data_IF_811128839289
#
_entry.id   IF_811128839289
#
_cell.length_a   1.000
_cell.length_b   1.000
_cell.length_c   1.000
_cell.angle_alpha   90.00
_cell.angle_beta   90.00
_cell.angle_gamma   90.00
#
_symmetry.space_group_name_H-M   'P 1'
#
loop_
_entity.id
_entity.type
_entity.pdbx_description
1 polymer ?
#
# COMPACT_ATOMS: atom_id res chain seq x y z
N UNK A 1 -12.30 28.30 17.36
CA UNK A 1 -12.02 27.14 16.00
C UNK A 1 -13.31 26.72 15.99
N UNK A 2 -14.58 26.72 15.13
CA UNK A 2 -15.76 25.68 15.16
C UNK A 2 -15.37 24.72 14.17
N UNK A 3 -14.95 23.57 14.39
CA UNK A 3 -15.60 22.36 13.35
C UNK A 3 -16.41 22.23 12.41
N UNK A 4 -16.17 22.75 11.45
CA UNK A 4 -17.27 22.57 10.36
C UNK A 4 -16.70 21.21 9.96
N UNK A 5 -16.56 20.28 10.59
CA UNK A 5 -16.90 18.96 9.35
C UNK A 5 -17.93 18.83 9.27
N UNK A 6 -17.86 18.44 8.16
CA UNK A 6 -19.11 18.09 6.58
C UNK A 6 -19.47 16.95 7.52
N UNK A 7 -20.62 16.79 7.82
CA UNK A 7 -21.05 15.55 9.10
C UNK A 7 -22.02 15.00 7.40
N UNK A 8 -20.90 13.49 7.53
CA UNK A 8 -21.99 12.68 6.74
C UNK A 8 -23.20 12.04 7.14
N UNK A 9 -24.18 13.28 7.14
CA UNK A 9 -25.62 13.53 7.22
C UNK A 9 -26.14 13.46 6.73
N UNK A 10 -27.17 12.28 6.98
CA UNK A 10 -28.22 11.89 6.11
C UNK A 10 -28.75 13.38 5.10
N UNK A 11 -28.85 13.40 4.44
CA UNK A 11 -29.52 14.84 3.56
C UNK A 11 -30.58 14.55 3.28
N UNK A 12 -31.31 15.46 4.03
CA UNK A 12 -33.16 15.56 4.55
C UNK A 12 -33.63 15.22 2.90
N UNK A 13 -33.22 16.04 2.10
CA UNK A 13 -33.94 16.10 0.82
C UNK A 13 -33.75 14.58 -0.03
N UNK A 14 -33.20 13.91 0.28
CA UNK A 14 -32.97 12.47 -0.10
C UNK A 14 -34.06 11.47 0.30
N UNK A 15 -35.26 12.23 0.89
CA UNK A 15 -36.61 11.16 1.52
C UNK A 15 -37.30 11.47 0.42
N UNK A 16 -37.77 12.73 -0.04
CA UNK A 16 -38.30 13.68 -1.07
C UNK A 16 -38.86 13.16 -1.84
N UNK A 17 -38.04 12.52 -3.18
CA UNK A 17 -37.93 12.27 -4.50
C UNK A 17 -37.01 10.86 -5.02
N UNK A 18 -37.44 10.97 -5.81
CA UNK A 18 -37.04 9.12 -6.27
C UNK A 18 -35.45 9.30 -6.90
N UNK A 19 -35.01 10.97 -7.32
CA UNK A 19 -33.55 11.04 -7.58
C UNK A 19 -32.79 10.75 -6.22
N UNK A 20 -33.08 11.73 -4.80
CA UNK A 20 -32.51 11.72 -3.88
C UNK A 20 -32.69 10.10 -3.52
N UNK A 21 -33.44 9.48 -3.24
CA UNK A 21 -33.56 7.48 -2.90
C UNK A 21 -32.78 7.61 -3.90
N UNK A 22 -32.36 7.23 -4.97
CA UNK A 22 -31.41 6.93 -5.84
C UNK A 22 -29.73 6.99 -5.90
N UNK A 23 -29.76 8.47 -5.37
CA UNK A 23 -28.54 8.90 -4.62
C UNK A 23 -27.97 8.25 -3.38
N UNK A 24 -28.87 8.42 -2.54
CA UNK A 24 -28.86 7.21 -1.58
C UNK A 24 -28.41 6.10 -1.38
N UNK A 25 -28.85 5.33 -2.11
CA UNK A 25 -28.84 3.92 -2.58
C UNK A 25 -27.22 3.71 -3.07
N UNK A 26 -26.96 4.41 -3.67
CA UNK A 26 -25.79 4.24 -4.85
C UNK A 26 -24.64 4.61 -3.72
N UNK A 27 -24.88 6.21 -3.48
CA UNK A 27 -23.72 6.52 -2.42
C UNK A 27 -23.30 5.04 -1.05
N UNK A 28 -24.24 4.57 -1.01
CA UNK A 28 -24.37 3.53 0.35
C UNK A 28 -23.49 1.98 -0.34
N UNK A 29 -23.82 2.08 -1.52
CA UNK A 29 -23.61 1.08 -2.56
C UNK A 29 -21.64 1.11 -2.73
N UNK A 30 -21.33 2.79 -3.11
CA UNK A 30 -19.82 2.99 -2.96
C UNK A 30 -19.42 2.99 -1.56
N UNK A 31 -20.17 3.03 -0.80
CA UNK A 31 -19.39 2.99 0.70
C UNK A 31 -18.80 1.32 1.20
N UNK A 32 -19.56 0.50 0.07
CA UNK A 32 -19.51 -1.23 0.81
C UNK A 32 -18.16 -1.20 -0.58
N UNK A 33 -17.49 -0.94 -1.08
CA UNK A 33 -16.97 -0.75 -1.66
C UNK A 33 -15.45 -0.68 -1.58
N UNK A 34 -14.74 -1.72 -1.23
CA UNK A 34 -13.44 -0.91 -0.53
C UNK A 34 -12.28 -0.56 -2.07
N UNK A 35 -11.63 0.48 -2.20
CA UNK A 35 -10.63 0.95 -2.82
C UNK A 35 -9.32 0.96 -2.63
N UNK A 36 -8.49 2.04 -2.16
CA UNK A 36 -7.22 2.15 -1.52
C UNK A 36 -7.23 2.60 -0.21
N UNK A 37 -6.32 2.16 0.59
CA UNK A 37 -6.29 2.98 2.08
C UNK A 37 -4.77 2.57 2.58
N UNK A 38 -4.52 3.30 3.12
CA UNK A 38 -3.28 3.62 4.20
C UNK A 38 -3.71 2.42 5.71
N UNK A 39 -2.03 1.55 5.59
CA UNK A 39 -2.25 0.60 6.37
C UNK A 39 -1.32 0.63 7.02
N UNK A 40 -1.51 -0.01 8.52
CA UNK A 40 0.38 -0.40 9.03
C UNK A 40 0.43 -2.06 8.93
N UNK A 41 1.75 -2.39 9.09
CA UNK A 41 1.73 -3.55 9.71
C UNK A 41 2.02 -4.09 10.76
N UNK A 42 0.89 -5.25 10.92
CA UNK A 42 0.78 -5.94 12.42
C UNK A 42 1.51 -6.99 12.41
N UNK A 43 1.67 -7.68 11.58
CA UNK A 43 3.08 -9.28 11.30
C UNK A 43 3.26 -9.24 9.94
N UNK A 44 4.52 -9.82 9.92
CA UNK A 44 5.70 -10.07 8.64
C UNK A 44 6.28 -11.21 9.40
N UNK A 45 6.74 -12.17 8.14
CA UNK A 45 7.96 -13.11 8.83
C UNK A 45 8.22 -13.37 7.36
N UNK A 46 9.64 -12.77 7.08
CA UNK A 46 9.80 -12.84 5.44
C UNK A 46 10.87 -14.35 5.57
N UNK A 47 11.34 -14.66 6.68
CA UNK A 47 11.66 -16.27 6.96
C UNK A 47 10.73 -17.29 5.94
N UNK A 48 9.23 -17.08 6.30
CA UNK A 48 8.51 -18.64 6.42
C UNK A 48 7.45 -17.95 5.51
N UNK A 49 7.23 -16.79 5.27
CA UNK A 49 6.00 -16.18 4.23
C UNK A 49 6.04 -14.81 3.86
N UNK A 50 7.05 -14.86 2.56
CA UNK A 50 7.99 -13.53 2.24
C UNK A 50 6.81 -12.44 1.17
N UNK A 51 5.86 -13.46 1.15
CA UNK A 51 5.37 -13.38 0.01
C UNK A 51 3.47 -12.34 0.58
N UNK A 52 3.58 -12.64 1.90
CA UNK A 52 2.48 -12.29 2.91
C UNK A 52 2.62 -11.41 4.26
N UNK A 53 1.52 -10.26 4.61
CA UNK A 53 1.32 -9.45 5.21
C UNK A 53 0.38 -9.37 6.06
N UNK A 54 0.31 -9.40 7.26
CA UNK A 54 -1.09 -9.32 7.64
C UNK A 54 -0.64 -7.34 7.98
N UNK A 55 -1.51 -6.99 7.79
CA UNK A 55 -1.88 -5.04 8.09
C UNK A 55 -3.34 -4.81 8.51
N UNK A 56 -3.05 -3.98 9.30
CA UNK A 56 -4.31 -2.86 9.99
C UNK A 56 -4.77 -1.29 8.76
N UNK A 57 -5.51 -1.34 8.58
CA UNK A 57 -6.36 -0.21 7.68
C UNK A 57 -6.56 1.27 8.90
N UNK A 58 -5.67 1.81 8.77
CA UNK A 58 -6.18 2.98 9.49
C UNK A 58 -6.47 4.32 9.35
N UNK A 59 -8.03 4.55 8.08
CA UNK A 59 -9.06 5.16 8.12
C UNK A 59 -10.06 4.04 8.77
N UNK A 60 -10.97 4.89 9.51
CA UNK A 60 -11.95 4.12 9.91
C UNK A 60 -12.94 4.03 9.72
N UNK A 61 -14.03 3.38 9.86
CA UNK A 61 -15.46 3.47 9.36
C UNK A 61 -16.47 4.56 10.20
N UNK A 62 -17.03 5.22 9.07
CA UNK A 62 -17.92 5.76 10.08
C UNK A 62 -19.33 5.65 10.29
N UNK A 63 -19.82 5.59 11.28
CA UNK A 63 -21.26 5.21 11.45
C UNK A 63 -22.12 5.82 10.96
N UNK A 64 -23.80 6.28 11.15
CA UNK A 64 -24.67 6.91 10.60
C UNK A 64 -25.02 8.76 12.02
N UNK A 65 -24.09 8.10 12.81
CA UNK A 65 -24.43 8.57 14.42
C UNK A 65 -22.23 9.33 14.25
N UNK A 66 -22.42 9.58 13.32
CA UNK A 66 -20.83 10.11 13.29
C UNK A 66 -19.46 9.71 14.44
N UNK A 67 -19.99 7.93 14.49
CA UNK A 67 -18.87 7.68 15.68
C UNK A 67 -17.93 6.76 14.42
N UNK A 68 -16.47 6.64 15.52
CA UNK A 68 -15.73 5.64 14.02
C UNK A 68 -15.39 4.37 14.69
N UNK A 69 -15.42 3.39 13.85
CA UNK A 69 -14.75 2.18 14.26
C UNK A 69 -13.83 1.86 13.48
N UNK A 70 -13.04 1.22 14.05
CA UNK A 70 -11.60 0.61 13.30
C UNK A 70 -11.82 -0.45 12.20
N UNK A 71 -11.23 -0.70 11.15
CA UNK A 71 -11.75 -1.65 10.61
C UNK A 71 -10.76 -2.92 10.81
N UNK A 72 -11.25 -3.95 10.78
CA UNK A 72 -10.55 -5.35 11.45
C UNK A 72 -9.21 -5.28 10.75
N UNK A 73 -8.40 -6.37 10.95
CA UNK A 73 -7.47 -6.19 10.57
C UNK A 73 -7.07 -7.16 9.64
N UNK A 74 -6.47 -7.27 8.60
CA UNK A 74 -6.61 -7.98 7.67
C UNK A 74 -5.32 -8.95 7.27
N UNK A 75 -5.46 -10.33 7.39
CA UNK A 75 -4.32 -11.18 7.58
C UNK A 75 -3.85 -11.90 6.32
N UNK A 76 -2.33 -11.91 6.02
CA UNK A 76 -2.23 -12.89 4.95
C UNK A 76 -3.00 -12.30 3.44
N UNK A 77 -2.65 -11.00 3.32
CA UNK A 77 -2.88 -10.46 1.74
C UNK A 77 -1.39 -10.23 1.16
N UNK A 78 -1.33 -10.31 -0.30
CA UNK A 78 -0.75 -9.91 -0.72
C UNK A 78 0.81 -8.94 -0.48
N UNK A 79 2.14 -9.04 -0.39
CA UNK A 79 3.25 -8.44 -0.23
C UNK A 79 3.68 -7.79 -2.00
N UNK A 80 3.03 -6.98 -2.48
CA UNK A 80 3.70 -6.20 -3.71
C UNK A 80 5.23 -6.13 -3.77
N UNK A 81 6.17 -6.73 -4.67
CA UNK A 81 7.49 -6.73 -4.68
C UNK A 81 7.16 -5.93 -6.29
N UNK A 82 8.60 -4.93 -6.14
CA UNK A 82 9.32 -4.35 -7.69
C UNK A 82 10.03 -5.41 -8.21
N UNK A 83 9.42 -6.21 -9.14
CA UNK A 83 10.30 -7.24 -9.50
C UNK A 83 9.54 -7.70 -11.66
N UNK A 84 10.67 -8.23 -12.05
CA UNK A 84 10.74 -8.54 -13.48
C UNK A 84 11.99 -8.96 -14.14
N UNK A 85 12.29 -10.20 -14.78
CA UNK A 85 13.10 -10.58 -15.45
C UNK A 85 14.19 -11.16 -14.88
N UNK A 86 13.73 -11.70 -14.02
CA UNK A 86 14.27 -12.77 -12.84
C UNK A 86 14.73 -11.77 -11.97
N UNK A 87 14.97 -10.36 -11.48
CA UNK A 87 15.76 -9.67 -10.70
C UNK A 87 14.28 -8.65 -9.66
N UNK A 88 14.24 -8.44 -8.73
CA UNK A 88 13.14 -8.13 -7.70
C UNK A 88 13.95 -7.26 -6.91
N UNK A 89 13.04 -6.09 -5.90
CA UNK A 89 13.45 -5.24 -4.84
C UNK A 89 12.58 -5.78 -3.77
N UNK A 90 13.40 -6.17 -2.99
CA UNK A 90 12.24 -6.57 -1.42
C UNK A 90 13.02 -5.81 -0.37
N UNK A 91 11.98 -5.17 0.51
CA UNK A 91 11.59 -4.48 1.64
C UNK A 91 11.43 -5.44 3.04
N UNK A 92 12.84 -4.85 3.55
CA UNK A 92 12.94 -6.04 5.15
C UNK A 92 11.77 -4.85 6.19
N UNK A 93 10.41 -5.11 6.10
CA UNK A 93 9.60 -4.34 6.33
C UNK A 93 9.26 -5.17 7.73
N UNK A 94 8.62 -4.39 8.59
CA UNK A 94 8.37 -4.51 10.25
C UNK A 94 6.97 -4.23 10.59
N UNK A 95 7.01 -4.89 11.83
CA UNK A 95 5.73 -4.35 12.32
C UNK A 95 5.69 -2.60 12.98
N UNK A 96 4.59 -2.04 12.49
CA UNK A 96 4.69 -0.69 12.91
C UNK A 96 4.64 0.16 11.34
N UNK A 97 5.40 -0.34 10.33
CA UNK A 97 5.62 0.14 9.07
C UNK A 97 4.39 0.50 8.31
N UNK A 98 4.19 1.87 7.10
CA UNK A 98 3.04 2.03 7.00
C UNK A 98 3.52 1.53 5.17
N UNK A 99 2.18 1.58 4.71
CA UNK A 99 1.65 1.37 3.47
C UNK A 99 0.17 1.43 2.25
N UNK A 100 0.39 1.21 1.63
CA UNK A 100 -1.28 1.00 1.04
C UNK A 100 -1.66 -0.12 0.75
N UNK A 101 -2.67 -0.74 0.96
CA UNK A 101 -3.26 -1.70 0.62
C UNK A 101 -4.43 -1.18 -0.76
N UNK A 102 -4.48 -2.13 -1.68
CA UNK A 102 -5.39 -1.45 -2.79
C UNK A 102 -6.30 -2.77 -3.01
N UNK A 103 -7.57 -2.95 -2.88
CA UNK A 103 -8.61 -3.75 -3.16
C UNK A 103 -8.17 -4.67 -4.65
N UNK A 104 -8.36 -5.81 -5.40
CA UNK A 104 -8.69 -6.51 -6.17
C UNK A 104 -9.97 -6.26 -6.60
N UNK A 105 -9.90 -5.70 -8.03
CA UNK A 105 -11.55 -5.97 -8.76
C UNK A 105 -12.16 -7.64 -8.51
N UNK A 106 -11.41 -8.10 -8.12
CA UNK A 106 -12.09 -9.90 -8.12
C UNK A 106 -11.48 -10.64 -6.99
N UNK A 107 -12.09 -11.85 -6.35
CA UNK A 107 -11.36 -13.04 -5.82
C UNK A 107 -10.10 -13.26 -6.44
N UNK A 108 -9.00 -13.15 -5.87
CA UNK A 108 -7.42 -13.68 -6.66
C UNK A 108 -6.91 -14.71 -6.03
N UNK A 109 -7.64 -15.56 -5.14
CA UNK A 109 -7.29 -16.67 -4.55
C UNK A 109 -6.81 -17.85 -4.86
N UNK A 110 -7.30 -18.34 -6.25
CA UNK A 110 -7.13 -19.39 -6.82
C UNK A 110 -5.63 -18.84 -7.81
N UNK A 111 -5.78 -17.61 -8.04
CA UNK A 111 -4.48 -17.29 -9.01
C UNK A 111 -3.32 -17.65 -8.05
N UNK A 112 -3.27 -16.64 -7.10
CA UNK A 112 -2.48 -16.95 -5.80
C UNK A 112 -2.02 -18.15 -5.42
N UNK A 113 -2.80 -19.47 -5.81
CA UNK A 113 -2.63 -20.76 -5.84
C UNK A 113 -1.44 -21.53 -6.66
N UNK A 114 -1.93 -20.95 -8.42
CA UNK A 114 -1.72 -21.40 -9.34
C UNK A 114 -0.37 -20.84 -9.83
N UNK A 115 -0.43 -19.27 -9.82
CA UNK A 115 -0.08 -18.36 -10.62
C UNK A 115 -0.45 -18.27 -12.32
N UNK A 116 -1.68 -19.35 -12.62
CA UNK A 116 -2.27 -19.33 -14.07
C UNK A 116 -3.23 -18.44 -14.64
N UNK A 117 -3.82 -18.30 -15.15
CA UNK A 117 -5.48 -18.00 -15.72
C UNK A 117 -5.81 -18.64 -14.66
N UNK A 118 -7.06 -17.73 -13.97
CA UNK A 118 -7.97 -18.66 -13.29
C UNK A 118 -9.46 -17.91 -13.12
N UNK A 119 -10.27 -18.49 -12.79
CA UNK A 119 -11.71 -18.35 -12.38
C UNK A 119 -11.33 -17.37 -11.17
N UNK A 120 -12.31 -16.35 -10.86
CA UNK A 120 -12.57 -16.33 -9.50
C UNK A 120 -13.10 -17.28 -8.98
N UNK A 121 -12.75 -17.45 -7.63
CA UNK A 121 -13.15 -18.37 -6.71
C UNK A 121 -14.84 -18.26 -5.98
N UNK A 122 -14.89 -16.98 -5.64
CA UNK A 122 -15.53 -16.90 -5.05
C UNK A 122 -16.45 -15.14 -6.16
N UNK A 123 -17.98 -14.75 -6.30
CA UNK A 123 -18.41 -13.46 -6.44
C UNK A 123 -18.03 -12.03 -5.61
N UNK A 124 -17.09 -11.93 -4.89
CA UNK A 124 -16.45 -10.85 -4.41
C UNK A 124 -15.51 -10.06 -5.27
N UNK A 125 -16.12 -8.65 -4.86
CA UNK A 125 -15.78 -7.84 -5.79
C UNK A 125 -14.95 -6.70 -4.81
N UNK A 126 -13.92 -6.01 -5.20
CA UNK A 126 -13.43 -4.85 -4.65
C UNK A 126 -13.12 -4.86 -3.04
N UNK A 127 -12.58 -5.77 -2.25
CA UNK A 127 -12.90 -6.25 -0.85
C UNK A 127 -11.37 -6.52 -0.84
N UNK A 128 -10.88 -5.83 0.58
CA UNK A 128 -9.99 -6.12 1.46
C UNK A 128 -9.66 -7.46 1.55
N UNK A 129 -9.83 -8.27 1.52
CA UNK A 129 -10.00 -9.63 1.58
C UNK A 129 -8.91 -9.82 0.66
N UNK A 130 -8.95 -9.49 -0.29
CA UNK A 130 -8.47 -9.68 -2.00
C UNK A 130 -7.34 -8.65 -2.23
N UNK A 131 -6.62 -7.55 -1.07
CA UNK A 131 -6.15 -6.81 -1.33
C UNK A 131 -4.74 -7.19 -1.87
N UNK A 132 -3.75 -6.29 -1.97
CA UNK A 132 -2.44 -6.14 -2.20
C UNK A 132 -1.43 -5.13 -1.35
N UNK A 133 -0.65 -5.15 -0.55
CA UNK A 133 -0.35 -4.47 -0.13
C UNK A 133 0.93 -3.93 -0.76
N UNK A 134 1.14 -2.49 -0.41
CA UNK A 134 2.72 -1.84 -1.15
C UNK A 134 2.80 -0.95 -0.17
N UNK A 135 4.25 -1.39 0.20
CA UNK A 135 5.40 -0.87 1.59
C UNK A 135 5.40 0.74 0.56
N UNK A 136 5.43 1.69 2.07
CA UNK A 136 5.89 3.05 1.60
C UNK A 136 5.98 3.32 2.77
N UNK A 137 7.27 4.52 2.97
CA UNK A 137 8.04 5.48 3.84
C UNK A 137 7.05 6.76 4.47
N UNK A 138 5.73 6.70 3.59
CA UNK A 138 4.41 7.80 3.78
C UNK A 138 4.85 9.25 4.20
N UNK A 139 6.22 9.81 3.27
CA UNK A 139 6.92 11.29 3.57
C UNK A 139 7.95 11.11 4.72
N UNK A 140 8.09 9.83 4.92
CA UNK A 140 9.06 9.89 6.00
C UNK A 140 10.86 9.59 5.73
N UNK A 141 11.31 10.64 4.59
CA UNK A 141 12.68 10.17 4.08
C UNK A 141 13.01 11.85 3.43
N UNK A 142 13.60 12.47 3.56
CA UNK A 142 14.33 13.20 3.24
C UNK A 142 15.62 13.55 1.98
N UNK A 143 15.40 13.96 1.15
CA UNK A 143 16.34 14.48 -0.39
C UNK A 143 17.51 15.45 -0.24
N UNK A 144 19.14 15.02 -0.25
CA UNK A 144 20.11 16.28 0.07
C UNK A 144 19.89 17.18 -1.00
N UNK A 145 19.84 18.30 -1.06
CA UNK A 145 19.69 19.41 -2.29
C UNK A 145 21.04 18.75 -3.50
N UNK A 146 21.96 18.31 -3.18
CA UNK A 146 22.90 17.95 -4.71
C UNK A 146 22.23 16.65 -5.20
N UNK A 147 21.12 16.12 -4.30
CA UNK A 147 20.70 14.39 -4.97
C UNK A 147 19.40 15.14 -6.12
N UNK A 148 19.03 16.32 -5.61
CA UNK A 148 17.25 16.54 -6.73
C UNK A 148 17.03 16.12 -7.83
N UNK A 149 18.49 16.47 -8.56
CA UNK A 149 18.63 16.07 -9.83
C UNK A 149 18.55 14.66 -10.74
N UNK A 150 18.61 13.69 -9.46
CA UNK A 150 18.76 11.87 -9.67
C UNK A 150 17.76 11.42 -9.54
N UNK A 151 17.78 10.32 -9.92
CA UNK A 151 17.44 8.63 -9.24
C UNK A 151 17.58 8.65 -7.69
N UNK A 152 17.63 8.70 -6.70
CA UNK A 152 17.82 8.43 -5.34
C UNK A 152 17.23 7.08 -5.10
N UNK A 153 18.35 6.25 -4.55
CA UNK A 153 17.72 4.92 -3.89
C UNK A 153 18.26 5.31 -2.45
N UNK A 154 17.75 5.02 -1.40
CA UNK A 154 18.38 5.43 0.11
C UNK A 154 17.68 5.04 1.40
N UNK A 155 18.30 4.77 2.18
CA UNK A 155 17.90 4.79 3.53
C UNK A 155 16.92 5.95 3.79
N UNK A 156 15.97 5.70 5.23
CA UNK A 156 15.33 6.99 5.10
C UNK A 156 16.38 8.15 6.12
N UNK A 157 17.21 7.85 6.84
CA UNK A 157 18.52 8.95 7.14
C UNK A 157 19.19 9.18 6.21
N UNK A 158 19.12 8.66 5.37
CA UNK A 158 20.45 8.88 3.97
C UNK A 158 21.55 8.47 4.26
N UNK A 159 22.02 8.19 5.38
CA UNK A 159 23.52 7.49 5.93
C UNK A 159 23.93 6.05 4.47
N UNK A 160 22.74 5.71 3.95
CA UNK A 160 23.10 4.28 2.64
C UNK A 160 22.18 4.89 1.48
N UNK A 161 23.46 5.13 0.46
CA UNK A 161 22.62 5.80 -0.55
C UNK A 161 22.98 4.85 -1.81
N UNK A 162 22.55 5.11 -3.06
CA UNK A 162 22.88 5.56 -4.28
C UNK A 162 22.18 5.93 -5.35
N UNK A 163 22.76 7.14 -6.10
CA UNK A 163 22.31 8.38 -6.55
C UNK A 163 22.82 8.15 -8.21
N UNK A 164 21.82 7.74 -8.95
CA UNK A 164 21.78 7.85 -10.88
C UNK A 164 21.78 9.28 -11.57
N UNK A 165 22.90 10.06 -11.51
CA UNK A 165 22.74 11.20 -12.29
C UNK A 165 23.59 11.08 -13.93
N UNK A 166 23.11 12.53 -14.56
CA UNK A 166 23.49 11.92 -16.15
C UNK A 166 25.22 12.13 -15.89
N UNK A 167 25.73 11.10 -16.23
CA UNK A 167 27.12 10.70 -16.39
C UNK A 167 27.96 10.34 -14.87
N UNK A 168 27.12 10.36 -13.78
CA UNK A 168 27.97 9.47 -12.45
C UNK A 168 27.07 8.84 -12.08
N UNK A 169 27.02 7.68 -11.39
CA UNK A 169 26.99 6.77 -10.49
C UNK A 169 27.28 7.06 -8.78
N UNK A 170 26.56 7.94 -7.88
CA UNK A 170 27.40 7.83 -6.41
C UNK A 170 26.89 6.59 -5.43
N UNK A 171 27.71 6.01 -4.78
CA UNK A 171 27.43 5.26 -3.55
C UNK A 171 28.20 5.39 -2.25
N UNK A 172 26.94 5.91 -1.36
CA UNK A 172 27.64 6.27 -0.03
C UNK A 172 26.80 5.20 0.67
N UNK A 173 27.89 5.07 1.71
CA UNK A 173 27.77 3.94 2.81
C UNK A 173 28.95 3.88 3.90
N UNK A 174 28.51 3.82 5.30
CA UNK A 174 29.99 3.49 6.18
C UNK A 174 30.63 2.67 5.23
N UNK A 175 30.45 1.97 5.00
CA UNK A 175 31.70 0.12 4.45
C UNK A 175 30.89 0.11 2.86
N UNK A 176 31.60 -0.53 1.97
CA UNK A 176 31.18 -0.50 0.38
C UNK A 176 32.07 -1.97 0.37
N UNK A 177 31.52 -3.16 0.13
CA UNK A 177 31.91 -4.18 -0.09
C UNK A 177 31.40 -4.61 -1.94
N UNK A 178 32.54 -4.86 -2.44
CA UNK A 178 32.50 -5.41 -3.59
C UNK A 178 33.01 -6.82 -3.70
N UNK A 179 32.35 -8.01 -3.99
CA UNK A 179 32.62 -9.42 -4.12
C UNK A 179 32.23 -9.61 -5.66
N UNK A 180 33.57 -9.47 -6.12
CA UNK A 180 33.74 -10.02 -7.36
C UNK A 180 34.81 -11.06 -7.75
N UNK A 181 34.82 -11.61 -9.08
CA UNK A 181 36.59 -12.73 -9.20
C UNK A 181 37.47 -11.39 -10.15
N UNK A 182 36.74 -10.08 -10.88
CA UNK A 182 37.44 -9.41 -11.26
C UNK A 182 37.04 -7.83 -10.94
N UNK A 183 37.72 -6.93 -10.58
CA UNK A 183 37.41 -5.39 -10.66
C UNK A 183 38.16 -4.62 -11.83
N UNK A 184 37.47 -4.54 -12.78
CA UNK A 184 38.18 -3.32 -13.80
C UNK A 184 38.28 -2.23 -13.57
N UNK A 185 38.76 -1.08 -13.15
CA UNK A 185 38.51 0.13 -13.08
C UNK A 185 39.54 0.59 -14.78
N UNK A 186 38.38 1.68 -15.28
CA UNK A 186 39.19 2.02 -16.20
C UNK A 186 39.35 3.47 -15.90
#
# INVERSE_FOLDING_TARGET
MSNNNPSLQFDPSVKDNFAGTLKFILNKFLESVDGMLPAQVVAYNRATEPNFVQVQPLIYLVTTDNSAISRPQIAKIPLFTNGGGGFFVSFNIAPGDLGWIKANDRDISLFLQSFKAEKPNTLRKKSFSDAVFYPDVMRNFTISPEDLSGLVISSVDGSVKIVLNTGMITLTAPLITMNTALLQVN
#
